data_IF_174308749048
#
_entry.id   IF_174308749048
#
_cell.length_a   1.000
_cell.length_b   1.000
_cell.length_c   1.000
_cell.angle_alpha   90.00
_cell.angle_beta   90.00
_cell.angle_gamma   90.00
#
_symmetry.space_group_name_H-M   'P 1'
#
loop_
_entity.id
_entity.type
_entity.pdbx_description
1 polymer ?
#
# COMPACT_ATOMS: atom_id res chain seq x y z
N UNK A 1 -2.99 5.38 9.79
CA UNK A 1 -2.43 4.61 8.60
C UNK A 1 -1.67 3.59 9.20
N UNK A 2 -2.20 2.60 8.39
CA UNK A 2 -1.90 1.30 9.21
C UNK A 2 -0.23 1.32 8.69
N UNK A 3 0.75 0.33 9.59
CA UNK A 3 2.08 0.32 9.34
C UNK A 3 2.93 -0.27 7.50
N UNK A 4 1.65 0.09 7.20
CA UNK A 4 2.18 -0.17 5.29
C UNK A 4 2.51 0.66 4.46
N UNK A 5 2.15 1.86 4.86
CA UNK A 5 3.31 3.19 4.41
C UNK A 5 2.33 3.47 3.07
N UNK A 6 2.33 4.91 2.50
CA UNK A 6 2.05 5.01 1.47
C UNK A 6 2.40 4.92 -0.13
N UNK A 7 3.61 5.09 -0.34
CA UNK A 7 4.35 4.42 -1.65
C UNK A 7 4.18 2.83 -1.58
N UNK A 8 4.70 2.29 -0.58
CA UNK A 8 5.04 1.00 -0.56
C UNK A 8 3.39 0.10 -1.24
N UNK A 9 2.35 0.66 -0.45
CA UNK A 9 0.78 0.40 -1.01
C UNK A 9 0.41 0.65 -2.42
N UNK A 10 1.14 1.78 -2.52
CA UNK A 10 0.58 2.11 -4.03
C UNK A 10 1.67 1.32 -4.94
N UNK A 11 2.49 0.97 -4.84
CA UNK A 11 3.45 0.49 -5.80
C UNK A 11 3.20 -1.07 -6.24
N UNK A 12 2.56 -1.82 -4.71
CA UNK A 12 2.20 -3.15 -5.02
C UNK A 12 0.39 -2.97 -4.79
N UNK A 13 -0.79 -2.91 -4.68
CA UNK A 13 -1.90 -2.70 -4.27
C UNK A 13 -2.52 -1.63 -5.31
N UNK A 14 -1.86 -0.33 -5.11
CA UNK A 14 -2.55 0.42 -5.92
C UNK A 14 -2.60 0.48 -6.97
N UNK A 15 -1.23 -0.12 -7.99
CA UNK A 15 -1.10 -0.08 -9.37
C UNK A 15 -1.62 -1.52 -9.87
N UNK A 16 -1.91 -2.38 -8.90
CA UNK A 16 -2.89 -3.49 -9.54
C UNK A 16 -3.69 -3.82 -9.90
N UNK A 17 -4.08 -4.60 -10.96
CA UNK A 17 -5.37 -4.58 -11.45
C UNK A 17 -6.07 -5.61 -10.37
N UNK A 18 -7.84 -5.80 -10.70
CA UNK A 18 -8.41 -5.92 -9.67
C UNK A 18 -8.01 -7.92 -9.17
N UNK A 19 -7.69 -8.51 -10.44
CA UNK A 19 -7.05 -10.04 -10.25
C UNK A 19 -5.52 -9.82 -9.33
N UNK A 20 -4.87 -8.88 -9.76
CA UNK A 20 -3.66 -8.66 -8.75
C UNK A 20 -4.03 -8.15 -7.50
N UNK A 21 -4.57 -7.28 -7.50
CA UNK A 21 -4.79 -7.03 -5.93
C UNK A 21 -5.78 -8.78 -4.92
N UNK A 22 -6.54 -9.28 -5.28
CA UNK A 22 -6.83 -10.36 -5.15
C UNK A 22 -5.40 -11.42 -4.23
N UNK A 23 -4.68 -11.31 -5.13
CA UNK A 23 -3.32 -12.29 -5.86
C UNK A 23 -2.57 -11.93 -4.50
N UNK A 24 -2.34 -10.40 -4.22
CA UNK A 24 -1.67 -9.79 -3.24
C UNK A 24 -2.12 -9.89 -1.76
N UNK A 25 -3.62 -9.38 -1.61
CA UNK A 25 -4.09 -9.37 -0.49
C UNK A 25 -4.21 -10.56 -0.13
N UNK A 26 -4.35 -11.97 -0.57
CA UNK A 26 -4.09 -13.60 -0.63
C UNK A 26 -3.28 -14.05 -0.15
N UNK A 27 -1.98 -13.28 -0.18
CA UNK A 27 -0.35 -13.86 -0.28
C UNK A 27 -0.48 -15.14 -1.33
N UNK A 28 -0.93 -14.85 -2.52
CA UNK A 28 -1.30 -15.78 -3.82
C UNK A 28 -2.24 -17.01 -3.89
N UNK A 29 -2.88 -16.81 -2.73
CA UNK A 29 -4.04 -17.80 -2.70
C UNK A 29 -5.11 -17.72 -3.78
N UNK A 30 -5.26 -17.22 -3.89
CA UNK A 30 -7.04 -16.85 -5.24
C UNK A 30 -6.24 -15.16 -6.46
N UNK A 31 -6.60 -15.22 -7.35
CA UNK A 31 -6.94 -13.85 -7.90
C UNK A 31 -8.21 -13.68 -8.45
N UNK A 32 -9.36 -14.21 -7.60
CA UNK A 32 -11.24 -13.82 -8.09
C UNK A 32 -11.26 -13.09 -6.87
N UNK A 33 -11.52 -11.91 -7.04
CA UNK A 33 -11.44 -10.69 -6.51
C UNK A 33 -13.01 -11.42 -5.10
N UNK A 34 -13.63 -11.63 -5.62
CA UNK A 34 -14.73 -12.21 -5.06
C UNK A 34 -14.42 -13.21 -3.91
N UNK A 35 -13.41 -13.66 -4.03
CA UNK A 35 -12.77 -14.77 -2.84
C UNK A 35 -11.96 -14.25 -2.05
N UNK A 36 -11.30 -12.48 -2.09
CA UNK A 36 -10.73 -12.36 -1.38
C UNK A 36 -10.53 -12.41 0.14
N UNK A 37 -11.61 -11.71 0.56
CA UNK A 37 -12.43 -11.69 2.28
C UNK A 37 -12.23 -13.29 2.51
N UNK A 38 -12.37 -13.98 1.41
CA UNK A 38 -12.74 -15.82 2.29
C UNK A 38 -10.99 -16.57 2.42
N UNK A 39 -10.06 -15.19 1.96
CA UNK A 39 -8.64 -16.28 1.67
C UNK A 39 -7.63 -15.36 2.25
N UNK A 40 -7.94 -14.75 3.12
CA UNK A 40 -6.81 -13.59 3.73
C UNK A 40 -5.62 -14.52 4.69
N UNK A 41 -4.35 -14.00 4.79
CA UNK A 41 -3.30 -14.70 5.24
C UNK A 41 -3.44 -14.20 6.59
N UNK A 42 -2.27 -14.72 7.40
CA UNK A 42 -1.64 -14.28 8.44
C UNK A 42 -0.97 -12.62 8.04
N UNK A 43 -1.03 -11.93 8.86
CA UNK A 43 -0.96 -10.18 8.32
C UNK A 43 0.83 -10.05 8.03
N UNK A 44 1.85 -11.06 8.17
CA UNK A 44 3.17 -11.05 7.77
C UNK A 44 3.22 -11.62 6.68
N UNK A 45 2.69 -12.42 5.98
CA UNK A 45 2.36 -12.82 5.06
C UNK A 45 2.17 -12.22 4.00
N UNK A 46 0.48 -11.59 4.47
CA UNK A 46 0.30 -9.94 3.29
C UNK A 46 1.10 -9.39 3.45
N UNK A 47 1.66 -8.41 4.38
CA UNK A 47 3.08 -7.46 3.95
C UNK A 47 4.33 -8.07 3.11
N UNK A 48 4.45 -9.29 3.37
CA UNK A 48 5.83 -9.86 2.47
C UNK A 48 5.29 -10.00 1.30
N UNK A 49 4.12 -10.62 0.47
CA UNK A 49 3.64 -10.12 -0.32
C UNK A 49 3.13 -8.68 -1.52
N UNK A 50 3.00 -7.87 0.17
CA UNK A 50 3.17 -6.70 -0.96
C UNK A 50 4.66 -5.94 -1.03
N UNK A 51 4.97 -6.44 -0.28
CA UNK A 51 6.75 -6.17 -0.53
C UNK A 51 7.39 -6.53 -1.51
N UNK A 52 7.01 -7.58 -1.89
CA UNK A 52 7.25 -8.29 -3.25
C UNK A 52 6.77 -7.76 -4.17
N UNK A 53 5.56 -7.38 -4.22
CA UNK A 53 4.75 -6.71 -5.48
C UNK A 53 5.12 -5.61 -5.57
N UNK A 54 5.48 -4.66 -4.54
CA UNK A 54 6.35 -3.19 -4.94
C UNK A 54 7.91 -3.13 -5.30
N UNK A 55 8.37 -3.93 -5.00
CA UNK A 55 9.84 -4.41 -5.34
C UNK A 55 9.64 -4.78 -7.02
N UNK A 56 8.88 -5.37 -7.30
CA UNK A 56 8.93 -5.86 -8.59
C UNK A 56 8.34 -4.45 -9.55
N UNK A 57 7.62 -3.71 -9.00
CA UNK A 57 7.19 -2.35 -9.89
C UNK A 57 8.71 -1.31 -9.86
N UNK A 58 8.95 -0.93 -8.43
CA UNK A 58 10.18 -0.17 -8.49
C UNK A 58 11.51 -0.52 -8.97
N UNK A 59 11.97 -1.66 -8.93
CA UNK A 59 13.14 -2.55 -10.23
C UNK A 59 12.54 -2.48 -11.87
N UNK A 60 11.20 -2.56 -12.31
CA UNK A 60 10.85 -1.76 -13.29
C UNK A 60 11.49 -0.36 -13.98
N UNK A 61 11.52 0.34 -12.76
CA UNK A 61 11.80 1.66 -13.18
C UNK A 61 13.55 1.94 -13.69
N UNK A 62 14.19 1.03 -12.81
CA UNK A 62 15.83 1.21 -13.04
C UNK A 62 16.28 2.93 -12.55
N UNK A 63 15.42 3.07 -11.37
CA UNK A 63 15.98 4.34 -10.42
C UNK A 63 15.46 5.47 -10.77
N UNK A 64 14.23 5.47 -11.58
CA UNK A 64 13.45 6.54 -12.78
C UNK A 64 12.35 6.76 -12.26
N UNK A 65 12.21 6.65 -11.02
CA UNK A 65 10.85 7.06 -10.03
C UNK A 65 10.84 7.57 -8.88
N UNK A 66 10.24 8.96 -8.71
CA UNK A 66 10.20 9.70 -7.57
C UNK A 66 9.19 9.02 -6.27
N UNK A 67 8.50 9.68 -5.54
CA UNK A 67 7.68 9.02 -4.20
C UNK A 67 7.29 10.63 -3.62
N UNK A 68 6.18 10.89 -3.66
CA UNK A 68 5.40 11.52 -2.93
C UNK A 68 4.34 11.22 -2.42
N UNK A 69 4.02 11.38 -0.34
CA UNK A 69 3.36 11.39 0.37
C UNK A 69 3.00 12.28 0.97
N UNK A 70 1.58 12.84 0.68
CA UNK A 70 0.84 13.42 1.31
C UNK A 70 0.26 12.89 2.43
N UNK A 71 0.76 13.56 3.74
CA UNK A 71 -0.26 13.81 4.80
C UNK A 71 -1.06 14.86 5.51
N UNK A 72 -2.02 14.27 4.60
CA UNK A 72 -3.54 15.15 4.78
C UNK A 72 -4.77 14.61 4.54
N UNK A 73 -5.48 15.13 5.88
CA UNK A 73 -6.77 14.50 6.18
C UNK A 73 -6.85 13.08 6.72
N UNK A 74 -5.51 12.59 7.36
CA UNK A 74 -5.20 11.14 8.16
C UNK A 74 -5.88 10.68 8.43
N UNK A 75 -6.64 9.37 8.68
CA UNK A 75 -7.86 8.62 9.06
C UNK A 75 -6.69 7.13 9.81
N UNK A 76 -7.74 6.64 10.75
CA UNK A 76 -7.34 5.04 11.23
C UNK A 76 -6.76 4.15 10.17
N UNK A 77 -8.27 4.35 9.39
CA UNK A 77 -7.99 3.14 8.81
C UNK A 77 -8.06 3.43 7.18
N UNK A 78 -7.84 2.56 6.38
CA UNK A 78 -7.87 2.97 4.55
C UNK A 78 -8.87 3.84 4.26
N UNK A 79 -8.98 4.62 3.39
CA UNK A 79 -9.69 5.54 2.69
C UNK A 79 -9.98 4.62 1.22
N UNK A 80 -9.70 3.30 0.66
CA UNK A 80 -10.20 2.85 0.19
C UNK A 80 -11.15 1.76 0.66
N UNK A 81 -11.42 2.09 1.62
CA UNK A 81 -12.70 1.44 1.97
C UNK A 81 -13.79 1.91 1.95
N UNK A 82 -15.29 1.34 1.52
CA UNK A 82 -16.34 2.51 0.82
C UNK A 82 -17.06 3.38 1.98
N UNK A 83 -16.50 3.83 2.80
CA UNK A 83 -16.97 4.30 4.01
C UNK A 83 -15.72 5.53 4.54
N UNK A 84 -14.86 5.81 4.23
CA UNK A 84 -13.90 6.65 5.17
C UNK A 84 -14.09 7.00 6.23
N UNK A 85 -13.22 6.90 7.70
CA UNK A 85 -13.52 7.36 8.60
C UNK A 85 -12.93 9.11 8.66
N UNK A 86 -13.36 10.12 9.67
CA UNK A 86 -13.03 11.71 9.76
C UNK A 86 -11.46 11.40 10.25
N UNK A 87 -11.07 12.56 9.49
CA UNK A 87 -9.88 12.41 9.70
C UNK A 87 -9.27 12.56 11.54
N UNK A 88 -8.29 11.88 12.04
CA UNK A 88 -8.14 11.64 13.40
C UNK A 88 -7.03 12.12 13.96
N UNK A 89 -6.57 13.07 13.09
CA UNK A 89 -4.51 14.01 13.63
C UNK A 89 -4.91 15.44 12.24
N UNK A 90 -4.04 16.38 12.86
CA UNK A 90 -3.93 17.86 11.80
C UNK A 90 -2.64 17.17 10.73
N UNK A 91 -3.24 17.89 9.59
CA UNK A 91 -1.94 17.81 8.40
C UNK A 91 -0.81 17.81 9.13
N UNK A 92 -0.16 17.08 8.45
CA UNK A 92 1.46 17.46 8.72
C UNK A 92 2.26 17.97 7.50
N UNK A 93 1.96 17.77 6.11
CA UNK A 93 2.43 18.33 4.90
C UNK A 93 2.74 17.09 3.76
N UNK A 94 4.04 17.34 3.11
CA UNK A 94 4.22 16.61 1.79
C UNK A 94 5.74 16.12 2.24
N UNK A 95 6.02 14.93 2.07
CA UNK A 95 7.40 14.42 2.05
C UNK A 95 7.54 13.70 0.26
N UNK A 96 8.88 14.12 -0.10
CA UNK A 96 9.28 13.55 -1.36
C UNK A 96 10.59 12.60 -0.93
N UNK A 97 11.07 11.61 -1.86
CA UNK A 97 12.25 10.87 -1.63
C UNK A 97 12.33 9.67 -3.08
N UNK A 98 13.14 9.60 -3.63
CA UNK A 98 13.46 8.48 -4.64
C UNK A 98 13.46 6.85 -3.91
N UNK A 99 13.48 7.27 -2.66
CA UNK A 99 13.51 5.61 -1.87
C UNK A 99 12.22 5.17 -0.87
N UNK A 100 11.15 4.30 -1.72
CA UNK A 100 9.86 4.09 -0.88
C UNK A 100 9.96 3.79 0.65
N UNK A 101 10.93 2.76 0.70
CA UNK A 101 11.22 2.54 1.99
C UNK A 101 11.38 3.61 3.47
N UNK A 102 12.12 4.49 2.95
CA UNK A 102 12.58 5.90 3.63
C UNK A 102 11.27 6.58 3.54
N UNK A 103 10.56 7.16 2.62
CA UNK A 103 9.65 7.86 2.73
C UNK A 103 8.71 7.31 3.81
N UNK A 104 8.14 6.04 3.16
CA UNK A 104 6.82 5.42 4.17
C UNK A 104 7.69 5.46 5.49
N UNK A 105 8.67 5.48 5.98
CA UNK A 105 9.23 5.52 7.39
C UNK A 105 9.12 6.34 7.81
N UNK A 106 9.47 7.51 7.40
CA UNK A 106 9.18 8.78 7.81
C UNK A 106 7.68 9.26 8.18
N UNK A 107 7.08 8.79 7.29
CA UNK A 107 5.49 8.67 7.95
C UNK A 107 4.78 8.11 8.88
N UNK A 108 5.66 7.25 9.51
CA UNK A 108 4.93 6.74 10.69
C UNK A 108 5.35 7.52 11.98
#
# INVERSE_FOLDING_TARGET
MGGYGGALKQLSIGVASSSGKAYIHTAGKTTDANKLWDNLPEQDKFIEAMADAASVVHNKFKGNIAYINVMKNMSVDCDCCAKAEDPCMQDIGVLASLDPVAIDKACL
#
